data_IF_433362783517
#
_entry.id   IF_433362783517
#
_cell.length_a   1.000
_cell.length_b   1.000
_cell.length_c   1.000
_cell.angle_alpha   90.00
_cell.angle_beta   90.00
_cell.angle_gamma   90.00
#
_symmetry.space_group_name_H-M   'P 1'
#
loop_
_entity.id
_entity.type
_entity.pdbx_description
1 polymer ?
#
# COMPACT_ATOMS: atom_id res chain seq x y z
N UNK A 1 -0.15 -2.88 -5.08
CA UNK A 1 -0.65 -3.58 -6.23
C UNK A 1 -0.21 -5.20 -6.77
N UNK A 2 -1.71 -5.82 -7.27
CA UNK A 2 -1.77 -7.01 -7.11
C UNK A 2 -2.12 -6.58 -8.98
N UNK A 3 -1.05 -6.31 -9.46
CA UNK A 3 -1.31 -6.71 -11.27
C UNK A 3 -2.07 -7.67 -11.36
N UNK A 4 -3.02 -7.61 -12.05
CA UNK A 4 -3.38 -8.98 -12.64
C UNK A 4 -3.02 -9.32 -13.97
N UNK A 5 -3.10 -10.34 -14.37
CA UNK A 5 -2.73 -10.83 -15.90
C UNK A 5 -3.27 -10.14 -17.10
N UNK A 6 -2.77 -9.32 -17.52
CA UNK A 6 -3.05 -8.52 -19.20
C UNK A 6 -4.06 -9.24 -19.64
N UNK A 7 -5.54 -8.67 -19.48
CA UNK A 7 -6.10 -9.88 -20.53
C UNK A 7 -6.25 -8.52 -22.11
N UNK A 8 -5.61 -8.88 -23.07
CA UNK A 8 -5.58 -8.43 -24.48
C UNK A 8 -7.14 -8.77 -25.25
N UNK A 9 -7.65 -9.78 -24.69
CA UNK A 9 -9.03 -10.32 -25.16
C UNK A 9 -8.19 -11.19 -26.85
N UNK A 10 -9.16 -11.23 -27.72
CA UNK A 10 -8.53 -11.77 -28.94
C UNK A 10 -8.81 -10.72 -29.80
N UNK A 11 -7.35 -9.90 -30.09
CA UNK A 11 -6.87 -9.03 -31.36
C UNK A 11 -7.34 -9.34 -32.14
N UNK A 12 -8.71 -8.90 -33.40
CA UNK A 12 -8.43 -9.27 -34.85
C UNK A 12 -7.52 -8.78 -35.73
N UNK A 13 -6.69 -7.69 -35.25
CA UNK A 13 -5.85 -6.85 -36.21
C UNK A 13 -5.13 -5.58 -35.00
N UNK A 14 -4.17 -5.19 -35.66
CA UNK A 14 -2.96 -4.26 -35.28
C UNK A 14 -3.78 -3.06 -34.24
N UNK A 15 -4.33 -2.27 -35.09
CA UNK A 15 -5.32 -1.40 -34.70
C UNK A 15 -5.94 -2.06 -33.23
N UNK A 16 -6.78 -2.93 -33.06
CA UNK A 16 -7.31 -3.52 -32.04
C UNK A 16 -6.57 -4.08 -31.00
N UNK A 17 -4.88 -4.41 -31.45
CA UNK A 17 -3.85 -4.71 -30.60
C UNK A 17 -3.13 -3.51 -29.56
N UNK A 18 -3.27 -2.44 -30.90
CA UNK A 18 -2.63 -1.88 -30.11
C UNK A 18 -3.48 -1.12 -28.95
N UNK A 19 -5.09 -0.94 -29.37
CA UNK A 19 -5.63 -0.30 -28.20
C UNK A 19 -6.30 -1.06 -26.85
N UNK A 20 -5.73 -2.46 -27.00
CA UNK A 20 -5.69 -3.53 -25.95
C UNK A 20 -4.27 -3.34 -25.33
N UNK A 21 -3.23 -3.09 -25.79
CA UNK A 21 -2.06 -2.67 -25.07
C UNK A 21 -2.14 -1.46 -24.45
N UNK A 22 -2.54 -0.30 -25.02
CA UNK A 22 -2.98 0.93 -24.25
C UNK A 22 -3.64 0.62 -22.64
N UNK A 23 -4.84 0.19 -23.09
CA UNK A 23 -5.57 -0.25 -21.58
C UNK A 23 -4.85 -0.94 -20.67
N UNK A 24 -4.32 -2.23 -21.11
CA UNK A 24 -3.08 -2.60 -20.34
C UNK A 24 -2.22 -1.79 -19.61
N UNK A 25 -1.51 -0.77 -20.23
CA UNK A 25 -0.56 0.16 -19.71
C UNK A 25 -0.34 1.25 -19.09
N UNK A 26 -2.06 2.24 -19.38
CA UNK A 26 -2.51 3.21 -18.82
C UNK A 26 -2.30 3.08 -17.49
N UNK A 27 -3.47 2.14 -16.88
CA UNK A 27 -2.96 1.80 -15.12
C UNK A 27 -1.59 1.85 -14.43
N UNK A 28 -0.59 1.28 -15.48
CA UNK A 28 0.43 0.67 -14.64
C UNK A 28 1.02 2.22 -14.86
N UNK A 29 1.14 2.97 -15.39
CA UNK A 29 1.53 4.21 -15.93
C UNK A 29 1.21 5.02 -14.78
N UNK A 30 0.07 5.62 -14.71
CA UNK A 30 -0.70 6.34 -13.78
C UNK A 30 -0.20 5.88 -12.04
N UNK A 31 0.02 4.48 -12.09
CA UNK A 31 0.33 4.63 -10.44
C UNK A 31 1.59 4.40 -10.52
N UNK A 32 2.22 4.11 -11.21
CA UNK A 32 3.99 4.46 -11.02
C UNK A 32 4.17 5.98 -11.13
N UNK A 33 3.68 7.09 -11.88
CA UNK A 33 3.83 8.51 -11.53
C UNK A 33 3.30 9.01 -9.86
N UNK A 34 2.34 7.74 -9.93
CA UNK A 34 1.49 8.81 -8.37
C UNK A 34 2.42 7.79 -7.40
N UNK A 35 3.26 6.61 -7.57
CA UNK A 35 3.99 6.28 -6.22
C UNK A 35 5.28 6.86 -6.47
N UNK A 36 6.13 7.62 -7.73
CA UNK A 36 6.95 8.84 -7.93
C UNK A 36 6.91 10.27 -7.63
N UNK A 37 5.58 10.28 -7.41
CA UNK A 37 5.05 11.69 -6.77
C UNK A 37 4.92 11.15 -5.16
N UNK A 38 4.93 10.65 -4.78
CA UNK A 38 5.35 10.11 -3.29
C UNK A 38 3.38 9.85 -2.30
N UNK A 39 2.21 9.48 -3.65
CA UNK A 39 1.10 9.78 -3.20
C UNK A 39 0.56 8.53 -2.36
N UNK A 40 -0.05 8.94 -0.98
CA UNK A 40 0.25 7.30 -0.42
C UNK A 40 -1.60 6.55 -0.89
N UNK A 41 -2.06 7.18 -1.55
CA UNK A 41 -3.28 6.60 -2.86
C UNK A 41 -2.76 5.38 -3.77
N UNK A 42 -1.42 5.60 -4.23
CA UNK A 42 -0.98 4.81 -4.80
C UNK A 42 -0.28 3.74 -3.82
N UNK A 43 0.10 3.77 -2.45
CA UNK A 43 0.01 2.44 -2.05
C UNK A 43 -1.11 1.64 -1.60
N UNK A 44 -0.72 0.47 -1.83
CA UNK A 44 -2.07 -0.65 -1.89
C UNK A 44 -2.51 -1.10 -0.85
N UNK A 45 -1.34 -1.14 0.22
CA UNK A 45 -1.05 -1.75 1.75
C UNK A 45 -0.82 -0.65 2.76
N UNK A 46 -1.73 0.38 2.25
CA UNK A 46 -1.99 1.52 3.28
C UNK A 46 -3.23 1.70 3.89
N UNK A 47 -3.51 1.41 5.06
CA UNK A 47 -4.56 0.86 6.19
C UNK A 47 -4.78 2.13 7.44
N UNK A 48 -5.69 2.09 7.98
CA UNK A 48 -6.08 2.74 9.20
C UNK A 48 -5.55 2.31 10.64
N UNK A 49 -5.28 0.95 10.43
CA UNK A 49 -4.59 -0.23 11.65
C UNK A 49 -4.37 -1.17 10.49
N UNK A 50 -3.36 -1.80 12.03
CA UNK A 50 -2.67 -3.18 11.88
C UNK A 50 -4.21 -3.94 11.44
N UNK A 51 -3.33 -5.28 10.96
CA UNK A 51 -4.63 -6.53 10.89
C UNK A 51 -5.31 -6.77 11.76
N UNK A 52 -6.10 -7.04 11.81
CA UNK A 52 -7.39 -7.81 12.95
C UNK A 52 -6.69 -8.63 13.09
N UNK A 53 -6.94 -9.20 14.49
CA UNK A 53 -6.46 -10.69 15.27
C UNK A 53 -7.49 -11.48 14.30
N UNK A 54 -8.62 -11.49 13.71
CA UNK A 54 -9.38 -12.17 12.98
C UNK A 54 -8.96 -12.81 11.39
N UNK A 55 -7.98 -11.89 11.08
CA UNK A 55 -7.48 -12.16 10.18
C UNK A 55 -6.88 -13.56 9.42
N UNK A 56 -6.61 -14.17 8.77
CA UNK A 56 -6.28 -14.98 8.04
C UNK A 56 -4.97 -15.10 7.60
N UNK A 57 -4.39 -13.71 6.56
CA UNK A 57 -3.57 -13.31 5.92
C UNK A 57 -2.20 -13.61 6.53
N UNK A 58 -1.34 -15.02 5.89
CA UNK A 58 0.05 -15.05 6.72
C UNK A 58 0.47 -13.50 6.27
N UNK A 59 1.37 -13.32 7.14
CA UNK A 59 2.17 -12.44 7.11
C UNK A 59 3.37 -12.46 7.88
N UNK A 60 4.38 -11.95 7.28
CA UNK A 60 6.44 -12.19 7.50
C UNK A 60 6.78 -10.99 8.10
N UNK A 61 7.66 -11.77 9.28
CA UNK A 61 8.60 -10.56 10.11
C UNK A 61 9.06 -9.37 9.25
N UNK A 62 8.91 -7.80 9.45
CA UNK A 62 8.92 -7.39 8.29
C UNK A 62 8.14 -7.03 7.44
N UNK A 63 7.08 -7.37 7.18
CA UNK A 63 6.35 -6.77 6.41
C UNK A 63 5.61 -5.59 7.30
N UNK A 64 5.62 -4.60 6.46
CA UNK A 64 4.86 -3.10 6.71
C UNK A 64 3.32 -2.93 5.97
N UNK A 65 2.81 -1.93 6.57
CA UNK A 65 1.17 -1.17 5.93
C UNK A 65 1.10 0.02 6.80
N UNK A 66 1.41 0.65 5.83
CA UNK A 66 1.46 2.08 5.50
C UNK A 66 0.44 2.70 6.17
N UNK A 67 0.31 3.70 6.80
CA UNK A 67 -0.73 4.25 7.61
C UNK A 67 -1.38 5.58 6.83
N UNK A 68 -2.80 5.21 6.46
CA UNK A 68 -3.41 5.64 5.07
C UNK A 68 -4.20 7.30 5.78
N UNK A 69 -4.22 7.51 7.06
CA UNK A 69 -4.74 8.07 7.77
C UNK A 69 -3.27 9.10 9.06
N UNK A 70 -2.42 9.48 8.32
CA UNK A 70 -1.34 9.75 9.64
C UNK A 70 -2.07 11.02 10.19
N UNK A 71 -2.20 10.96 11.84
CA UNK A 71 -2.53 12.34 12.75
C UNK A 71 -1.70 12.76 13.66
N UNK A 72 -0.99 13.60 14.18
CA UNK A 72 -0.31 14.07 15.29
C UNK A 72 -0.99 13.59 16.55
N UNK A 73 -0.44 12.85 16.89
CA UNK A 73 -0.71 12.38 18.63
C UNK A 73 0.18 12.88 19.60
N UNK A 74 -0.10 12.23 21.07
CA UNK A 74 -0.16 12.83 22.19
C UNK A 74 0.27 14.08 22.66
N UNK A 75 0.84 14.03 23.79
CA UNK A 75 0.96 15.62 24.46
C UNK A 75 2.28 16.80 24.16
N UNK A 76 2.05 17.82 24.78
CA UNK A 76 2.83 18.58 24.14
C UNK A 76 4.77 18.17 24.65
N UNK A 77 5.25 18.48 23.70
CA UNK A 77 6.69 18.18 24.12
C UNK A 77 6.58 16.24 23.65
N UNK A 78 6.18 16.12 23.58
CA UNK A 78 6.09 14.05 23.05
C UNK A 78 5.13 13.82 21.88
N UNK A 79 4.51 14.58 21.00
CA UNK A 79 3.61 14.74 19.95
C UNK A 79 4.55 13.57 18.73
N UNK A 80 3.65 13.16 18.17
CA UNK A 80 4.59 11.69 17.27
C UNK A 80 3.21 11.53 15.91
N UNK A 81 3.76 11.31 14.82
CA UNK A 81 2.79 10.47 13.96
C UNK A 81 2.80 9.14 13.96
N UNK A 82 2.03 8.03 13.27
CA UNK A 82 2.11 6.98 13.15
C UNK A 82 2.25 6.83 11.46
N UNK A 83 3.62 6.57 11.33
CA UNK A 83 3.49 6.00 9.93
C UNK A 83 3.01 4.93 9.00
N UNK A 84 2.85 4.08 9.99
CA UNK A 84 2.50 2.13 9.86
C UNK A 84 2.54 1.72 11.00
N UNK A 85 2.38 0.17 9.94
CA UNK A 85 2.57 -0.97 11.62
C UNK A 85 3.74 -1.86 10.77
N UNK A 86 4.69 -2.43 11.45
CA UNK A 86 5.71 -3.71 10.83
C UNK A 86 5.18 -4.85 11.99
N UNK A 87 4.81 -5.73 11.02
CA UNK A 87 4.93 -7.11 12.08
C UNK A 87 6.77 -7.67 11.95
N UNK A 88 6.75 -7.63 13.41
CA UNK A 88 7.70 -7.80 14.11
C UNK A 88 7.72 -9.92 14.23
N UNK A 89 6.71 -10.78 14.54
CA UNK A 89 6.53 -11.51 14.35
C UNK A 89 4.88 -12.45 13.64
N UNK A 90 5.71 -12.91 12.52
CA UNK A 90 4.98 -13.60 11.92
C UNK A 90 4.01 -14.59 11.94
N UNK A 91 2.96 -14.38 11.35
CA UNK A 91 1.45 -15.07 11.52
C UNK A 91 0.24 -15.10 10.81
N UNK A 92 -0.90 -15.59 11.29
CA UNK A 92 -1.91 -14.93 10.98
C UNK A 92 -2.80 -13.89 12.04
N UNK A 93 -2.71 -12.86 11.87
CA UNK A 93 -2.08 -12.03 11.20
C UNK A 93 -0.40 -11.87 11.65
N UNK A 94 -0.17 -12.12 12.39
CA UNK A 94 1.34 -11.75 13.08
C UNK A 94 1.27 -10.79 14.69
N UNK A 95 2.15 -10.89 15.13
CA UNK A 95 1.97 -9.59 16.04
C UNK A 95 2.95 -8.04 15.61
N UNK A 96 1.57 -7.00 15.57
CA UNK A 96 2.95 -5.95 14.60
C UNK A 96 2.52 -4.75 16.26
N UNK A 97 3.50 -4.17 15.88
CA UNK A 97 3.59 -2.56 16.66
C UNK A 97 4.14 -1.18 15.36
N UNK A 98 3.36 -0.13 16.04
CA UNK A 98 3.55 1.40 15.40
C UNK A 98 4.98 1.48 15.33
N UNK A 99 5.73 2.17 14.00
CA UNK A 99 6.20 2.79 13.30
C UNK A 99 6.09 4.10 13.80
N UNK A 100 6.64 4.87 14.89
CA UNK A 100 6.48 6.48 15.27
C UNK A 100 7.62 7.09 14.90
N UNK A 101 7.25 8.46 14.22
CA UNK A 101 8.13 9.43 14.14
C UNK A 101 7.93 10.61 15.26
N UNK A 102 8.62 10.74 16.07
CA UNK A 102 8.42 12.23 17.10
C UNK A 102 8.41 13.48 16.58
N UNK A 103 7.53 14.47 16.53
CA UNK A 103 7.69 15.57 15.83
C UNK A 103 7.98 16.56 16.67
N UNK A 104 8.02 16.40 17.69
CA UNK A 104 8.99 17.55 18.46
C UNK A 104 8.17 18.46 19.47
N UNK A 105 7.09 18.79 19.00
CA UNK A 105 6.06 19.68 19.42
C UNK A 105 5.25 18.87 20.28
#
# INVERSE_FOLDING_TARGET
MRLRAPDLGQPGNIATLIAALRRCMEPIVNQLNALSDGQASAVNNAATAPPAATSVTPYARGDFIKNSAPAELGNAGARYIVLGWMCIEAGKPGQWRECRCLTGN
#
